data_IF_393078223559
#
_entry.id   IF_393078223559
#
_cell.length_a   1.000
_cell.length_b   1.000
_cell.length_c   1.000
_cell.angle_alpha   90.00
_cell.angle_beta   90.00
_cell.angle_gamma   90.00
#
_symmetry.space_group_name_H-M   'P 1'
#
loop_
_entity.id
_entity.type
_entity.pdbx_description
1 polymer ?
#
# COMPACT_ATOMS: atom_id res chain seq x y z
N UNK A 1 -13.11 -12.38 5.69
CA UNK A 1 -13.75 -11.70 4.91
C UNK A 1 -14.02 -11.51 3.52
N UNK A 2 -12.94 -12.17 3.13
CA UNK A 2 -13.73 -12.14 1.38
C UNK A 2 -14.15 -13.66 1.25
N UNK A 3 -14.09 -14.74 2.00
CA UNK A 3 -15.10 -15.65 2.10
C UNK A 3 -16.49 -15.39 2.38
N UNK A 4 -16.53 -14.67 2.92
CA UNK A 4 -17.88 -13.61 3.75
C UNK A 4 -18.81 -13.11 2.90
N UNK A 5 -17.93 -12.16 2.42
CA UNK A 5 -18.02 -11.01 1.09
C UNK A 5 -18.96 -12.10 -0.09
N UNK A 6 -18.41 -13.10 -0.32
CA UNK A 6 -18.59 -14.10 -1.62
C UNK A 6 -19.89 -14.56 -1.28
N UNK A 7 -19.84 -15.61 0.10
CA UNK A 7 -21.33 -15.98 0.24
C UNK A 7 -22.04 -15.09 0.69
N UNK A 8 -22.39 -14.07 0.89
CA UNK A 8 -23.06 -12.60 1.07
C UNK A 8 -23.93 -12.48 -0.39
N UNK A 9 -22.60 -12.15 -1.45
CA UNK A 9 -23.15 -12.30 -2.65
C UNK A 9 -24.17 -13.53 -2.82
N UNK A 10 -23.24 -14.56 -3.26
CA UNK A 10 -24.31 -15.69 -3.19
C UNK A 10 -25.61 -15.60 -2.66
N UNK A 11 -25.65 -15.84 -1.39
CA UNK A 11 -27.02 -15.76 -1.07
C UNK A 11 -28.05 -14.79 -1.50
N UNK A 12 -27.85 -13.47 -1.88
CA UNK A 12 -28.24 -12.39 -2.14
C UNK A 12 -28.71 -12.92 -3.48
N UNK A 13 -28.09 -13.24 -4.69
CA UNK A 13 -27.96 -13.41 -6.18
C UNK A 13 -28.63 -14.85 -6.20
N UNK A 14 -28.40 -15.66 -5.47
CA UNK A 14 -29.19 -17.50 -5.65
C UNK A 14 -30.22 -17.42 -4.90
N UNK A 15 -30.17 -17.57 -3.68
CA UNK A 15 -31.15 -17.50 -2.54
C UNK A 15 -32.11 -16.70 -2.11
N UNK A 16 -32.01 -15.42 -2.93
CA UNK A 16 -32.48 -14.18 -2.91
C UNK A 16 -32.66 -14.00 -0.92
N UNK A 17 -31.79 -14.17 -0.42
CA UNK A 17 -31.70 -13.84 1.18
C UNK A 17 -31.03 -12.98 1.51
N UNK A 18 -31.23 -12.26 2.29
CA UNK A 18 -29.96 -11.35 2.65
C UNK A 18 -29.26 -11.98 3.78
N UNK A 19 -28.53 -12.42 4.08
CA UNK A 19 -27.31 -12.75 5.19
C UNK A 19 -27.33 -11.92 6.16
N UNK A 20 -26.76 -10.45 5.77
CA UNK A 20 -26.11 -9.24 5.85
C UNK A 20 -27.40 -8.35 5.77
N UNK A 21 -27.28 -7.17 6.50
CA UNK A 21 -27.81 -6.08 6.23
C UNK A 21 -27.35 -4.97 5.32
N UNK A 22 -27.78 -4.47 4.40
CA UNK A 22 -26.90 -3.29 3.38
C UNK A 22 -25.99 -2.43 4.21
N UNK A 23 -26.01 -2.09 5.67
CA UNK A 23 -24.99 -1.37 6.17
C UNK A 23 -23.69 -1.81 6.67
N UNK A 24 -23.86 -3.30 6.43
CA UNK A 24 -22.77 -4.10 7.36
C UNK A 24 -22.08 -4.63 5.79
N UNK A 25 -22.72 -4.90 4.81
CA UNK A 25 -22.27 -5.27 3.44
C UNK A 25 -21.15 -3.68 2.94
N UNK A 26 -21.58 -2.94 3.29
CA UNK A 26 -21.10 -1.58 2.62
C UNK A 26 -19.86 -1.19 3.55
N UNK A 27 -20.19 -1.49 4.68
CA UNK A 27 -18.35 -1.79 5.38
C UNK A 27 -17.66 -2.92 5.59
N UNK A 28 -18.56 -3.94 4.92
CA UNK A 28 -17.26 -4.76 4.39
C UNK A 28 -16.90 -5.13 3.69
N UNK A 29 -17.16 -4.60 2.72
CA UNK A 29 -16.95 -3.95 0.83
C UNK A 29 -15.68 -2.95 1.50
N UNK A 30 -16.19 -1.67 1.99
CA UNK A 30 -14.74 -1.12 2.27
C UNK A 30 -13.81 -1.72 3.43
N UNK A 31 -14.01 -2.89 3.97
CA UNK A 31 -12.58 -3.19 5.01
C UNK A 31 -11.71 -4.03 3.63
N UNK A 32 -12.65 -4.56 3.50
CA UNK A 32 -12.11 -5.04 1.81
C UNK A 32 -11.23 -4.57 0.93
N UNK A 33 -12.13 -3.02 0.58
CA UNK A 33 -11.00 -2.55 -0.42
C UNK A 33 -9.87 -2.03 0.31
N UNK A 34 -10.14 -1.23 1.90
CA UNK A 34 -8.74 -0.87 2.46
C UNK A 34 -7.52 -1.90 2.73
N UNK A 35 -7.96 -3.35 2.74
CA UNK A 35 -7.06 -4.64 2.76
C UNK A 35 -6.60 -4.51 1.17
N UNK A 36 -6.94 -3.98 0.19
CA UNK A 36 -6.45 -4.41 -1.03
C UNK A 36 -7.10 -5.42 -1.65
N UNK A 37 -7.92 -6.15 -1.31
CA UNK A 37 -8.79 -7.17 -2.19
C UNK A 37 -9.32 -7.19 -3.31
N UNK A 38 -8.62 -7.52 -4.45
CA UNK A 38 -8.98 -7.33 -6.03
C UNK A 38 -10.30 -7.92 -6.37
N UNK A 39 -10.94 -8.41 -5.69
CA UNK A 39 -12.56 -9.23 -5.39
C UNK A 39 -13.44 -7.68 -5.65
N UNK A 40 -13.05 -6.82 -5.02
CA UNK A 40 -13.82 -5.39 -4.65
C UNK A 40 -13.75 -4.33 -5.80
N UNK A 41 -12.35 -4.55 -6.53
CA UNK A 41 -11.93 -3.17 -7.44
C UNK A 41 -12.65 -3.25 -8.74
N UNK A 42 -13.42 -2.49 -8.43
CA UNK A 42 -14.41 -1.79 -9.96
C UNK A 42 -13.26 -1.05 -10.53
N UNK A 43 -13.82 -0.90 -12.28
CA UNK A 43 -13.66 -0.12 -12.50
C UNK A 43 -14.67 1.16 -12.60
N UNK A 44 -14.29 2.61 -13.64
CA UNK A 44 -15.20 4.15 -13.17
C UNK A 44 -16.28 3.19 -13.67
N UNK A 45 -17.17 3.78 -12.78
CA UNK A 45 -18.34 3.65 -12.81
C UNK A 45 -19.26 5.11 -12.81
N UNK A 46 -20.12 5.16 -13.13
CA UNK A 46 -20.95 6.37 -13.71
C UNK A 46 -22.48 5.57 -12.52
N UNK A 47 -22.69 6.76 -11.35
CA UNK A 47 -23.92 6.55 -10.68
C UNK A 47 -24.52 7.32 -11.27
N UNK A 48 -26.13 7.15 -12.16
CA UNK A 48 -27.23 7.94 -12.33
C UNK A 48 -27.42 8.81 -10.92
N UNK A 49 -27.76 8.10 -9.66
CA UNK A 49 -28.27 8.38 -8.51
C UNK A 49 -27.89 10.05 -8.38
N UNK A 50 -26.52 9.97 -8.45
CA UNK A 50 -25.49 10.87 -7.86
C UNK A 50 -25.02 11.83 -8.44
N UNK A 51 -25.27 11.52 -10.14
CA UNK A 51 -24.32 12.28 -11.37
C UNK A 51 -23.33 12.29 -11.13
N UNK A 52 -22.32 11.34 -10.88
CA UNK A 52 -21.12 11.81 -10.20
C UNK A 52 -20.46 10.08 -10.88
N UNK A 53 -19.49 10.37 -12.03
CA UNK A 53 -17.97 9.22 -12.42
C UNK A 53 -17.45 8.99 -11.40
N UNK A 54 -16.91 8.02 -10.80
CA UNK A 54 -16.15 7.21 -9.58
C UNK A 54 -15.39 6.17 -10.26
N UNK A 55 -14.20 5.77 -9.82
CA UNK A 55 -13.18 4.64 -9.69
C UNK A 55 -13.00 4.58 -8.78
N UNK A 56 -12.75 3.46 -8.10
CA UNK A 56 -12.18 2.83 -7.21
C UNK A 56 -10.09 2.40 -6.99
N UNK A 57 -9.64 3.14 -6.01
CA UNK A 57 -8.52 3.03 -5.24
C UNK A 57 -7.85 1.58 -5.05
N UNK A 58 -6.90 1.19 -5.53
CA UNK A 58 -6.16 0.42 -4.69
C UNK A 58 -4.84 0.72 -4.14
N UNK A 59 -4.07 -0.02 -2.99
CA UNK A 59 -2.97 0.30 -2.42
C UNK A 59 -1.91 -0.14 -3.17
N UNK A 60 -0.63 0.67 -3.79
CA UNK A 60 0.22 -0.13 -4.49
C UNK A 60 1.31 -0.25 -3.37
N UNK A 61 1.41 -1.58 -3.38
CA UNK A 61 2.06 -2.46 -2.28
C UNK A 61 3.59 -2.27 -2.57
N UNK A 62 3.67 -2.31 -4.18
CA UNK A 62 5.21 -2.49 -4.40
C UNK A 62 5.75 -1.18 -4.27
N UNK A 63 5.36 -0.36 -4.71
CA UNK A 63 5.55 1.63 -4.53
C UNK A 63 6.19 1.44 -3.02
N UNK A 64 5.27 1.05 -1.95
CA UNK A 64 5.10 1.15 -0.71
C UNK A 64 6.36 0.54 -0.63
N UNK A 65 6.66 -0.88 -1.10
CA UNK A 65 7.88 -1.81 -0.75
C UNK A 65 9.35 -0.73 -1.04
N UNK A 66 9.46 -0.63 -2.39
CA UNK A 66 9.93 0.38 -3.48
C UNK A 66 10.98 1.53 -2.62
N UNK A 67 10.38 1.54 -1.48
CA UNK A 67 10.49 3.69 -1.09
C UNK A 67 11.57 2.97 0.16
N UNK A 68 12.05 1.61 1.04
CA UNK A 68 12.50 1.20 1.89
C UNK A 68 13.82 0.93 0.97
N UNK A 69 14.18 0.46 -0.23
CA UNK A 69 15.21 -0.26 -1.17
C UNK A 69 16.25 0.76 -0.43
N UNK A 70 16.14 2.55 -0.84
CA UNK A 70 17.41 2.72 -0.34
C UNK A 70 17.94 2.72 0.99
N UNK A 71 16.98 3.02 2.01
CA UNK A 71 17.56 3.08 3.39
C UNK A 71 17.60 1.69 3.70
N UNK A 72 17.18 0.39 2.98
CA UNK A 72 18.13 -0.51 3.20
C UNK A 72 19.54 -0.79 3.13
N UNK A 73 19.89 -0.36 1.19
CA UNK A 73 21.48 0.04 1.29
C UNK A 73 22.36 0.38 2.06
N UNK A 74 21.58 1.64 2.53
CA UNK A 74 22.49 2.74 3.41
C UNK A 74 22.60 1.61 4.61
N UNK A 75 21.66 0.57 5.42
CA UNK A 75 21.92 0.12 6.01
C UNK A 75 22.42 -0.94 6.33
N UNK A 76 22.74 -1.80 5.16
CA UNK A 76 23.68 -2.50 4.37
C UNK A 76 25.08 -2.37 4.30
N UNK A 77 25.08 -0.98 3.92
CA UNK A 77 26.59 -0.13 3.46
C UNK A 77 26.94 -0.04 5.34
N UNK A 78 26.68 0.77 6.40
CA UNK A 78 26.60 0.57 7.47
C UNK A 78 26.82 -0.67 8.34
N UNK A 79 26.52 -1.97 8.25
CA UNK A 79 26.33 -3.09 8.45
C UNK A 79 28.01 -3.45 8.01
N UNK A 80 28.15 -3.37 7.36
CA UNK A 80 29.43 -3.96 6.35
C UNK A 80 30.63 -3.11 7.03
N UNK A 81 30.23 -1.62 6.89
CA UNK A 81 31.36 -1.10 7.60
C UNK A 81 32.13 -1.26 9.30
N UNK A 82 31.25 -1.44 10.07
CA UNK A 82 31.14 -2.23 11.39
C UNK A 82 31.78 -3.26 11.18
N UNK A 83 31.36 -4.12 10.54
CA UNK A 83 31.83 -5.64 10.08
C UNK A 83 33.58 -5.49 9.75
N UNK A 84 33.76 -4.90 8.95
CA UNK A 84 34.99 -4.40 8.80
C UNK A 84 36.01 -3.74 9.62
N UNK A 85 35.35 -2.74 10.78
CA UNK A 85 35.63 -2.35 11.60
C UNK A 85 35.72 -3.02 12.70
N UNK A 86 34.78 -3.97 13.17
CA UNK A 86 35.16 -4.67 14.56
C UNK A 86 35.47 -6.02 14.42
N UNK A 87 35.61 -6.36 12.99
CA UNK A 87 36.21 -7.21 12.99
C UNK A 87 35.94 -9.00 13.04
N UNK A 88 34.50 -8.60 12.60
CA UNK A 88 33.65 -10.23 12.85
C UNK A 88 33.85 -10.95 12.19
N UNK A 89 35.23 -11.51 11.87
CA UNK A 89 36.02 -13.09 11.66
C UNK A 89 35.26 -13.94 12.37
N UNK A 90 34.26 -14.57 11.47
CA UNK A 90 34.08 -16.10 11.79
C UNK A 90 34.32 -16.74 13.10
N UNK A 91 34.75 -16.36 14.40
CA UNK A 91 35.27 -16.56 15.93
C UNK A 91 34.09 -16.72 16.60
N UNK A 92 32.94 -16.27 16.53
CA UNK A 92 31.76 -16.41 17.63
C UNK A 92 31.23 -17.47 17.87
N UNK A 93 32.05 -18.65 17.02
CA UNK A 93 31.15 -20.02 17.17
C UNK A 93 32.30 -21.00 16.02
N UNK A 94 33.11 -21.98 16.39
CA UNK A 94 34.19 -22.58 15.00
C UNK A 94 33.27 -23.24 14.37
N UNK A 95 32.37 -23.33 13.42
CA UNK A 95 31.46 -24.30 12.66
C UNK A 95 32.25 -24.02 11.53
N UNK A 96 32.30 -25.20 11.55
CA UNK A 96 33.11 -25.78 9.71
C UNK A 96 32.00 -25.06 8.69
N UNK A 97 33.22 -24.03 7.47
CA UNK A 97 32.68 -23.91 6.36
C UNK A 97 31.79 -24.99 5.94
N UNK A 98 30.70 -24.39 5.60
CA UNK A 98 29.84 -23.29 5.08
C UNK A 98 28.38 -22.60 6.60
N UNK A 99 28.54 -23.51 7.29
CA UNK A 99 27.46 -23.00 8.50
C UNK A 99 27.85 -21.50 9.12
N UNK A 100 29.12 -21.18 9.55
CA UNK A 100 29.29 -19.96 10.03
C UNK A 100 29.03 -18.66 9.33
N UNK A 101 28.97 -18.91 8.00
CA UNK A 101 28.37 -17.69 7.19
C UNK A 101 26.29 -17.91 7.36
N UNK A 102 26.08 -18.77 7.02
CA UNK A 102 24.54 -18.97 7.43
C UNK A 102 23.98 -18.35 8.41
N UNK A 103 24.76 -19.02 9.64
CA UNK A 103 24.50 -18.44 11.21
C UNK A 103 24.79 -16.91 11.37
N UNK A 104 25.95 -16.14 11.04
CA UNK A 104 26.13 -14.67 11.07
C UNK A 104 25.13 -13.87 10.08
N UNK A 105 24.84 -14.38 8.85
CA UNK A 105 23.84 -13.40 7.90
C UNK A 105 22.65 -13.74 8.79
N UNK A 106 21.91 -15.15 9.43
CA UNK A 106 20.99 -15.26 10.26
C UNK A 106 20.76 -14.19 11.50
N UNK A 107 21.70 -14.14 12.06
CA UNK A 107 21.79 -13.02 13.52
C UNK A 107 21.94 -11.84 12.50
N UNK A 108 22.62 -11.13 11.27
CA UNK A 108 22.25 -10.25 11.18
C UNK A 108 21.00 -9.80 10.34
N UNK A 109 21.08 -10.37 9.37
CA UNK A 109 19.27 -9.59 8.68
C UNK A 109 18.00 -9.70 9.37
N UNK A 110 17.83 -9.31 10.44
CA UNK A 110 17.03 -8.83 11.59
C UNK A 110 17.36 -7.76 12.27
N UNK A 111 18.60 -7.47 12.31
CA UNK A 111 19.02 -6.20 13.07
C UNK A 111 19.06 -5.36 11.81
N UNK A 112 19.83 -6.09 10.38
CA UNK A 112 19.28 -4.94 8.88
C UNK A 112 18.36 -4.29 8.60
N UNK A 113 17.41 -5.14 9.20
CA UNK A 113 15.78 -5.02 8.65
C UNK A 113 14.91 -4.09 9.50
N UNK A 114 15.34 -4.28 10.45
CA UNK A 114 15.20 -3.16 12.00
C UNK A 114 15.63 -1.44 11.76
N UNK A 115 17.25 -1.31 11.21
CA UNK A 115 18.10 -0.78 11.41
C UNK A 115 17.50 -0.17 10.08
N UNK A 116 17.19 -0.67 9.06
CA UNK A 116 16.63 -0.31 7.78
C UNK A 116 14.82 0.32 8.28
N UNK A 117 14.12 -0.09 8.68
CA UNK A 117 13.02 -0.05 9.31
C UNK A 117 12.70 1.53 9.96
N UNK A 118 13.87 1.58 10.93
CA UNK A 118 13.93 2.74 12.07
C UNK A 118 14.34 4.19 11.35
N UNK A 119 15.23 4.08 10.15
CA UNK A 119 15.81 4.84 9.73
C UNK A 119 14.58 5.13 8.33
N UNK A 120 14.18 4.46 8.14
CA UNK A 120 12.94 4.85 6.85
C UNK A 120 11.56 5.46 7.84
N UNK A 121 10.91 4.95 8.81
CA UNK A 121 10.16 5.19 10.00
C UNK A 121 10.83 7.21 10.17
N UNK A 122 12.10 7.43 10.53
CA UNK A 122 12.33 8.48 10.81
C UNK A 122 12.30 9.98 9.84
N UNK A 123 12.79 9.07 8.39
CA UNK A 123 12.79 9.93 6.96
C UNK A 123 10.77 9.97 6.61
N UNK A 124 10.05 8.73 6.82
CA UNK A 124 9.04 9.00 5.91
C UNK A 124 8.04 7.98 7.02
N UNK A 125 6.99 8.63 7.15
CA UNK A 125 6.07 8.19 7.39
C UNK A 125 4.55 8.27 7.52
N UNK A 126 3.86 7.02 8.01
CA UNK A 126 2.48 6.71 7.29
C UNK A 126 2.47 6.54 5.94
N UNK A 127 3.50 6.09 5.00
CA UNK A 127 3.16 6.28 3.11
C UNK A 127 2.22 5.40 2.65
N UNK A 128 1.23 5.96 2.08
CA UNK A 128 0.13 5.36 1.62
C UNK A 128 -0.28 6.18 0.13
N UNK A 129 0.39 4.68 -0.74
CA UNK A 129 0.23 5.35 -1.93
C UNK A 129 -0.93 4.41 -2.43
N UNK A 130 -1.96 5.24 -3.09
CA UNK A 130 -2.95 4.81 -4.12
C UNK A 130 -2.73 5.15 -5.32
N UNK A 131 -3.06 3.85 -6.47
CA UNK A 131 -3.13 3.75 -7.49
C UNK A 131 -5.07 3.91 -7.83
N UNK A 132 -5.50 4.34 -9.29
CA UNK A 132 -6.60 3.69 -10.06
C UNK A 132 -6.45 4.81 -11.12
N UNK A 133 -7.36 4.09 -12.25
CA UNK A 133 -7.93 4.61 -13.29
C UNK A 133 -8.97 5.42 -13.57
N UNK A 134 -8.34 6.23 -14.70
CA UNK A 134 -8.89 7.93 -14.34
C UNK A 134 -10.43 7.59 -14.68
N UNK A 135 -11.74 8.37 -14.57
CA UNK A 135 -12.40 8.28 -14.66
C UNK A 135 -13.06 8.33 -16.19
N UNK A 136 -12.52 9.45 -16.98
CA UNK A 136 -12.64 9.93 -18.27
C UNK A 136 -11.72 9.17 -19.14
N UNK A 137 -10.72 8.63 -19.34
CA UNK A 137 -9.69 8.17 -20.19
C UNK A 137 -9.20 6.23 -19.82
N UNK A 138 -9.80 5.97 -18.50
CA UNK A 138 -8.98 4.89 -18.13
C UNK A 138 -7.36 4.60 -17.73
N UNK A 139 -6.85 5.62 -17.94
CA UNK A 139 -5.35 5.75 -17.85
C UNK A 139 -4.95 5.70 -15.99
N UNK A 140 -4.15 4.73 -15.97
CA UNK A 140 -3.62 4.80 -14.39
C UNK A 140 -2.85 5.92 -14.02
N UNK A 141 -3.42 6.46 -12.83
CA UNK A 141 -3.28 7.26 -12.18
C UNK A 141 -2.23 7.32 -10.66
N UNK A 142 -1.33 8.31 -10.17
CA UNK A 142 -1.26 7.31 -9.12
C UNK A 142 -1.22 9.01 -7.69
N UNK A 143 -1.66 8.79 -6.57
CA UNK A 143 -1.42 9.76 -5.36
C UNK A 143 -0.72 9.42 -4.51
N UNK A 144 -0.05 10.08 -3.96
CA UNK A 144 0.76 9.97 -2.72
C UNK A 144 0.39 10.38 -1.38
N UNK A 145 0.23 9.79 -0.63
CA UNK A 145 -0.40 10.23 0.62
C UNK A 145 0.87 9.97 2.22
N UNK A 146 1.45 11.00 3.08
CA UNK A 146 1.95 10.34 3.90
C UNK A 146 3.15 11.48 3.80
N UNK A 147 4.15 11.35 4.54
CA UNK A 147 5.29 12.56 5.47
C UNK A 147 6.46 12.29 5.24
N UNK A 148 7.04 13.08 4.18
CA UNK A 148 8.82 13.21 3.68
C UNK A 148 9.19 13.84 4.64
N UNK A 149 10.13 13.73 5.45
CA UNK A 149 11.28 15.02 5.85
C UNK A 149 10.24 16.09 6.55
N UNK A 150 9.56 15.71 7.24
CA UNK A 150 8.55 16.67 7.99
C UNK A 150 7.27 17.59 7.49
N UNK A 151 7.22 17.60 5.97
CA UNK A 151 6.28 18.02 5.39
C UNK A 151 5.10 17.25 4.78
N UNK A 152 4.05 17.04 5.75
CA UNK A 152 2.98 16.42 5.34
C UNK A 152 2.33 16.93 3.66
N UNK A 153 2.47 15.26 2.98
CA UNK A 153 2.15 15.55 1.54
C UNK A 153 0.63 14.75 1.66
N UNK A 154 -0.34 15.60 1.39
CA UNK A 154 -1.89 14.76 1.42
C UNK A 154 -2.90 14.29 2.69
N UNK A 155 -3.59 15.56 2.87
CA UNK A 155 -4.43 15.16 3.97
C UNK A 155 -5.61 13.92 3.63
N UNK A 156 -6.76 14.24 3.94
CA UNK A 156 -8.00 13.58 3.57
C UNK A 156 -7.98 12.96 1.72
N UNK A 157 -7.94 14.35 1.35
CA UNK A 157 -8.57 14.57 -0.21
C UNK A 157 -7.16 14.80 -1.10
N UNK A 158 -6.85 14.62 -2.05
CA UNK A 158 -5.80 15.25 -2.97
C UNK A 158 -5.91 15.77 -4.41
N UNK A 159 -5.65 16.57 -5.08
CA UNK A 159 -6.30 16.80 -6.12
C UNK A 159 -5.35 16.76 -6.96
N UNK A 160 -4.97 15.53 -8.12
CA UNK A 160 -4.24 15.14 -8.83
C UNK A 160 -4.85 15.20 -10.36
N UNK A 161 -3.50 15.69 -11.45
CA UNK A 161 -4.02 15.52 -12.81
C UNK A 161 -3.77 14.48 -13.56
N UNK A 162 -4.65 14.04 -14.37
CA UNK A 162 -4.29 12.92 -14.80
C UNK A 162 -3.01 13.21 -15.93
N UNK A 163 -2.60 12.47 -16.40
CA UNK A 163 -1.38 12.53 -17.16
C UNK A 163 -1.96 12.39 -18.74
N UNK A 164 -2.72 11.63 -19.17
CA UNK A 164 -3.02 11.90 -20.48
C UNK A 164 -4.36 12.66 -20.89
N UNK A 165 -5.23 12.53 -20.02
CA UNK A 165 -6.88 13.79 -20.56
C UNK A 165 -6.27 14.92 -19.64
N UNK A 166 -5.49 15.36 -18.71
CA UNK A 166 -4.88 16.58 -17.77
C UNK A 166 -6.67 16.76 -17.05
N UNK A 167 -7.32 16.01 -16.66
CA UNK A 167 -8.55 16.50 -16.03
C UNK A 167 -7.90 16.37 -14.59
N UNK A 168 -8.54 17.06 -13.52
CA UNK A 168 -8.38 17.36 -12.66
C UNK A 168 -9.63 16.03 -11.50
N UNK A 169 -9.10 15.15 -11.04
CA UNK A 169 -9.33 13.92 -9.88
C UNK A 169 -8.70 14.23 -8.60
N UNK A 170 -9.92 14.28 -7.79
CA UNK A 170 -9.98 14.17 -6.55
C UNK A 170 -9.63 13.02 -5.98
N UNK A 171 -8.38 12.82 -5.64
CA UNK A 171 -8.70 11.65 -4.67
C UNK A 171 -8.99 11.48 -3.27
N UNK A 172 -10.20 10.69 -2.82
CA UNK A 172 -9.48 10.47 -1.23
C UNK A 172 -9.68 9.29 -0.85
N UNK A 173 -8.54 9.05 0.51
CA UNK A 173 -7.41 8.26 1.02
C UNK A 173 -8.84 7.49 2.20
N UNK A 174 -9.89 8.18 2.80
CA UNK A 174 -10.52 7.08 3.81
C UNK A 174 -11.86 6.38 2.90
N UNK A 175 -12.25 6.55 1.90
CA UNK A 175 -13.43 6.06 1.06
C UNK A 175 -13.10 5.19 -0.16
N UNK A 176 -11.82 5.44 -0.23
CA UNK A 176 -10.89 4.79 -1.53
C UNK A 176 -11.54 4.99 -3.02
N UNK A 177 -12.44 6.24 -2.85
CA UNK A 177 -12.60 6.39 -4.48
C UNK A 177 -12.21 7.65 -5.28
N UNK A 178 -11.98 7.75 -6.30
CA UNK A 178 -11.21 8.69 -6.83
C UNK A 178 -12.64 9.89 -7.55
N UNK A 179 -12.49 10.92 -7.73
CA UNK A 179 -14.10 11.58 -8.44
C UNK A 179 -13.74 12.52 -9.31
N UNK A 180 -14.56 13.05 -9.76
CA UNK A 180 -14.60 14.30 -10.80
C UNK A 180 -14.88 15.45 -9.79
N UNK A 181 -14.23 16.72 -9.82
CA UNK A 181 -14.77 17.76 -9.07
C UNK A 181 -16.08 18.19 -10.11
N UNK A 182 -17.27 18.48 -9.73
CA UNK A 182 -18.57 18.77 -9.57
C UNK A 182 -18.15 19.83 -10.67
N UNK A 183 -18.77 19.64 -11.80
CA UNK A 183 -18.58 20.50 -13.11
C UNK A 183 -20.33 21.00 -13.39
#
# INVERSE_FOLDING_TARGET
MEQEFLRALQSFYYDQKAIMSDAEFDELKLRLKQDGSDIVTEGPRCSLRSRKVYSDLTVDYLKMFLLNVPATIVALGLFFFIDELTGFEVNVFQFPEPFGFIFTYFAALPLILVTAQVVTKAIINDVLILKGPCPNCGTENLSFYGTILSIESGGATNNVKCANCKTVMVYDSKTRLITLPDS
#
